data_IF_039147017550
#
_entry.id   IF_039147017550
#
_cell.length_a   1.000
_cell.length_b   1.000
_cell.length_c   1.000
_cell.angle_alpha   90.00
_cell.angle_beta   90.00
_cell.angle_gamma   90.00
#
_symmetry.space_group_name_H-M   'P 1'
#
loop_
_entity.id
_entity.type
_entity.pdbx_description
1 polymer ?
#
# COMPACT_ATOMS: atom_id res chain seq x y z
N UNK A 1 14.87 13.70 -16.83
CA UNK A 1 14.33 12.29 -16.25
C UNK A 1 13.86 11.60 -17.33
N UNK A 2 13.98 9.73 -17.22
CA UNK A 2 13.55 9.09 -17.67
C UNK A 2 12.14 8.73 -16.90
N UNK A 3 11.56 8.20 -17.46
CA UNK A 3 10.14 8.52 -17.38
C UNK A 3 10.64 6.59 -16.63
N UNK A 4 9.87 5.98 -15.23
CA UNK A 4 10.28 5.06 -15.01
C UNK A 4 8.72 4.77 -14.29
N UNK A 5 7.66 4.87 -15.59
CA UNK A 5 6.59 4.66 -15.91
C UNK A 5 6.16 3.31 -16.58
N UNK A 6 5.34 2.29 -15.85
CA UNK A 6 5.35 1.18 -16.69
C UNK A 6 4.13 0.89 -16.94
N UNK A 7 3.55 0.97 -17.96
CA UNK A 7 1.87 0.32 -17.70
C UNK A 7 1.63 -1.42 -18.07
N UNK A 8 0.62 -1.71 -17.71
CA UNK A 8 0.26 -3.05 -17.71
C UNK A 8 -1.26 -3.17 -18.13
N UNK A 9 -1.27 -3.68 -19.35
CA UNK A 9 -2.84 -4.09 -19.64
C UNK A 9 -2.79 -5.40 -19.79
N UNK A 10 -4.05 -5.44 -18.76
CA UNK A 10 -3.88 -7.20 -17.98
C UNK A 10 -5.52 -7.50 -18.13
N UNK A 11 -6.40 -7.77 -18.56
CA UNK A 11 -7.86 -8.60 -18.72
C UNK A 11 -8.04 -9.22 -17.12
N UNK A 12 -9.41 -9.41 -17.26
CA UNK A 12 -9.50 -10.71 -15.97
C UNK A 12 -8.82 -12.16 -16.22
N UNK A 13 -8.66 -12.26 -15.10
CA UNK A 13 -7.47 -13.90 -15.01
C UNK A 13 -6.24 -14.01 -15.71
N UNK A 14 -5.69 -13.10 -16.14
CA UNK A 14 -4.25 -12.39 -16.39
C UNK A 14 -3.52 -12.50 -15.46
N UNK A 15 -3.26 -12.89 -14.15
CA UNK A 15 -2.32 -12.57 -13.17
C UNK A 15 -2.00 -11.31 -13.10
N UNK A 16 -2.76 -10.46 -12.86
CA UNK A 16 -2.47 -9.04 -12.18
C UNK A 16 -1.80 -9.13 -10.76
N UNK A 17 -2.58 -9.73 -9.65
CA UNK A 17 -2.28 -9.95 -8.58
C UNK A 17 -0.84 -10.56 -8.17
N UNK A 18 -0.72 -11.60 -9.06
CA UNK A 18 0.55 -12.47 -9.19
C UNK A 18 2.08 -11.49 -10.04
N UNK A 19 1.86 -10.56 -10.87
CA UNK A 19 2.57 -10.10 -11.28
C UNK A 19 2.98 -9.18 -10.35
N UNK A 20 1.99 -8.42 -9.98
CA UNK A 20 2.16 -7.41 -8.77
C UNK A 20 2.98 -8.27 -7.31
N UNK A 21 2.82 -9.38 -6.92
CA UNK A 21 3.44 -9.68 -5.89
C UNK A 21 5.12 -10.04 -6.59
N UNK A 22 4.85 -11.08 -7.82
CA UNK A 22 6.37 -10.90 -8.16
C UNK A 22 7.39 -9.72 -8.28
N UNK A 23 6.44 -8.40 -8.88
CA UNK A 23 7.08 -7.35 -8.66
C UNK A 23 7.68 -6.21 -7.29
N UNK A 24 6.96 -7.06 -6.37
CA UNK A 24 7.51 -6.65 -4.84
C UNK A 24 8.19 -6.90 -4.01
N UNK A 25 8.45 -8.23 -4.75
CA UNK A 25 9.36 -9.27 -4.03
C UNK A 25 10.65 -9.42 -4.95
N UNK A 26 10.77 -8.45 -5.85
CA UNK A 26 12.04 -8.06 -6.62
C UNK A 26 12.77 -7.25 -6.07
N UNK A 27 11.42 -6.53 -5.94
CA UNK A 27 12.25 -4.77 -4.88
C UNK A 27 12.80 -5.03 -4.02
N UNK A 28 11.98 -5.84 -3.26
CA UNK A 28 12.78 -6.22 -1.88
C UNK A 28 13.90 -7.04 -2.33
N UNK A 29 13.92 -8.25 -2.65
CA UNK A 29 15.17 -8.82 -2.57
C UNK A 29 16.38 -9.15 -3.10
N UNK A 30 16.17 -8.61 -4.78
CA UNK A 30 16.98 -8.07 -6.22
C UNK A 30 17.56 -6.80 -5.66
N UNK A 31 16.41 -5.75 -6.00
CA UNK A 31 16.76 -4.03 -5.96
C UNK A 31 17.06 -3.45 -4.61
N UNK A 32 16.87 -4.62 -3.42
CA UNK A 32 17.55 -4.07 -1.69
C UNK A 32 16.62 -3.19 -1.87
N UNK A 33 15.44 -3.14 -2.34
CA UNK A 33 14.13 -1.48 -1.74
C UNK A 33 13.91 -1.98 -0.11
N UNK A 34 13.97 -0.70 0.83
CA UNK A 34 13.29 -1.31 2.04
C UNK A 34 12.06 -1.58 1.82
N UNK A 35 11.12 -2.24 2.83
CA UNK A 35 10.05 -1.97 2.91
C UNK A 35 9.14 -0.94 3.11
N UNK A 36 9.62 -0.26 3.67
CA UNK A 36 9.28 1.31 4.37
C UNK A 36 9.12 2.34 3.11
N UNK A 37 10.20 2.10 1.66
CA UNK A 37 10.32 2.82 0.26
C UNK A 37 9.29 2.67 -0.48
N UNK A 38 8.41 1.27 0.00
CA UNK A 38 7.35 0.52 -0.86
C UNK A 38 5.52 0.96 -0.31
N UNK A 39 5.28 1.60 -1.35
CA UNK A 39 4.04 2.24 -1.37
C UNK A 39 2.85 1.49 -3.06
N UNK A 40 1.78 0.22 -2.54
CA UNK A 40 1.50 0.30 -3.25
C UNK A 40 -0.21 0.22 -2.96
N UNK A 41 -1.15 0.70 -3.59
CA UNK A 41 -2.50 1.24 -3.86
C UNK A 41 -3.28 0.22 -4.42
N UNK A 42 -4.79 -0.36 -3.77
CA UNK A 42 -5.39 -0.82 -4.25
C UNK A 42 -7.29 -0.07 -4.02
N UNK A 43 -7.94 -1.00 -5.00
CA UNK A 43 -9.15 0.08 -4.59
C UNK A 43 -10.42 -0.80 -3.35
N UNK A 44 -10.06 -2.00 -2.88
CA UNK A 44 -10.92 -2.86 -2.09
C UNK A 44 -9.60 -2.79 -0.76
N UNK A 45 -9.87 -3.02 0.13
CA UNK A 45 -9.13 -3.64 1.91
C UNK A 45 -8.69 -4.88 1.43
N UNK A 46 -9.84 -5.84 0.86
CA UNK A 46 -9.55 -7.06 0.74
C UNK A 46 -8.50 -7.57 0.02
N UNK A 47 -8.46 -7.03 -1.58
CA UNK A 47 -7.12 -6.62 -2.08
C UNK A 47 -5.61 -6.33 -1.83
N UNK A 48 -5.65 -5.34 -0.58
CA UNK A 48 -4.85 -4.70 -0.55
C UNK A 48 -4.10 -5.73 0.45
N UNK A 49 -5.15 -6.21 1.79
CA UNK A 49 -4.56 -7.28 2.37
C UNK A 49 -3.90 -8.41 2.14
N UNK A 50 -4.92 -8.95 0.57
CA UNK A 50 -4.13 -10.28 -0.45
C UNK A 50 -2.60 -9.40 -0.76
N UNK A 51 -2.50 -8.86 -1.06
CA UNK A 51 -1.37 -8.80 -1.71
C UNK A 51 -0.20 -8.00 -0.95
N UNK A 52 -0.35 -7.92 0.27
CA UNK A 52 0.18 -7.59 1.78
C UNK A 52 0.77 -9.13 1.97
N UNK A 53 -0.11 -10.00 2.19
CA UNK A 53 -0.29 -11.38 2.75
C UNK A 53 0.84 -12.29 1.62
N UNK A 54 0.63 -12.08 0.26
CA UNK A 54 1.00 -12.99 -0.93
C UNK A 54 2.25 -12.30 -0.94
N UNK A 55 2.60 -11.13 -0.77
CA UNK A 55 4.04 -10.57 -0.69
C UNK A 55 4.79 -11.15 0.61
N UNK A 56 4.45 -10.97 1.72
CA UNK A 56 4.69 -11.59 2.59
C UNK A 56 5.13 -13.50 2.64
N UNK A 57 4.01 -14.08 2.27
CA UNK A 57 4.30 -15.84 1.75
C UNK A 57 5.39 -15.85 0.85
N UNK A 58 5.52 -14.92 0.04
CA UNK A 58 6.73 -15.14 -0.85
C UNK A 58 8.41 -15.06 -0.48
N UNK A 59 8.30 -14.01 0.01
CA UNK A 59 9.39 -13.91 0.90
C UNK A 59 9.85 -14.74 2.03
N UNK A 60 8.76 -15.46 2.71
CA UNK A 60 8.72 -16.49 3.87
C UNK A 60 9.24 -18.20 2.85
N UNK A 61 8.91 -17.93 1.95
CA UNK A 61 9.09 -19.12 1.09
C UNK A 61 10.33 -19.09 0.13
N UNK A 62 11.01 -18.04 -0.14
CA UNK A 62 12.34 -17.49 -0.16
C UNK A 62 13.61 -17.53 0.99
N UNK A 63 12.93 -17.94 1.72
CA UNK A 63 13.90 -17.44 2.96
C UNK A 63 14.07 -16.33 3.65
N UNK A 64 13.10 -15.35 3.33
CA UNK A 64 13.46 -13.61 3.96
C UNK A 64 12.79 -13.30 4.83
N UNK A 65 13.21 -14.04 5.91
CA UNK A 65 12.17 -14.09 6.80
C UNK A 65 11.98 -12.55 7.82
N UNK A 66 13.48 -11.97 7.42
CA UNK A 66 14.01 -10.63 8.25
C UNK A 66 12.77 -9.48 7.28
N UNK A 67 12.95 -9.83 5.86
CA UNK A 67 12.16 -8.67 4.93
C UNK A 67 10.54 -9.68 5.42
N UNK A 68 10.38 -10.64 5.80
CA UNK A 68 8.58 -10.92 5.80
C UNK A 68 8.17 -10.08 7.19
N UNK A 69 9.01 -9.92 8.14
CA UNK A 69 8.66 -9.34 8.95
C UNK A 69 8.40 -7.98 9.35
N UNK A 70 8.80 -7.78 8.25
CA UNK A 70 8.90 -5.73 7.84
C UNK A 70 7.78 -5.21 6.81
N UNK A 71 6.97 -6.52 5.98
CA UNK A 71 5.99 -6.22 4.74
C UNK A 71 5.44 -5.05 5.80
N UNK A 72 4.86 -5.05 6.92
CA UNK A 72 4.03 -4.36 7.56
C UNK A 72 4.37 -2.61 7.54
N UNK A 73 5.84 -2.60 7.13
CA UNK A 73 6.48 -1.57 6.93
C UNK A 73 6.01 -0.90 6.29
N UNK A 74 5.75 -1.36 5.02
CA UNK A 74 5.21 -0.92 3.67
C UNK A 74 4.01 0.18 4.16
N UNK A 75 3.39 0.85 2.60
CA UNK A 75 2.73 1.20 2.76
C UNK A 75 1.24 0.32 1.83
N UNK A 76 0.58 -0.34 2.03
CA UNK A 76 0.07 -1.11 1.35
C UNK A 76 -1.71 -1.04 1.79
N UNK A 77 -2.54 -0.36 0.81
CA UNK A 77 -3.74 0.04 1.58
C UNK A 77 -4.37 -0.07 0.09
N UNK A 78 -5.85 0.47 0.51
CA UNK A 78 -6.50 1.28 -0.72
C UNK A 78 -5.71 3.00 -0.38
N UNK A 79 -6.15 3.43 -1.71
CA UNK A 79 -5.77 4.75 -2.04
C UNK A 79 -6.59 5.68 -0.75
N UNK A 80 -7.58 5.78 -0.12
CA UNK A 80 -7.99 6.09 0.98
C UNK A 80 -6.90 6.38 2.43
N UNK A 81 -6.60 4.63 2.18
CA UNK A 81 -6.22 4.40 3.69
C UNK A 81 -4.53 4.80 3.36
N UNK A 82 -3.86 4.43 2.32
CA UNK A 82 -2.76 5.15 2.46
C UNK A 82 -2.79 6.95 2.22
N UNK A 83 -3.60 7.42 1.66
CA UNK A 83 -3.56 9.18 2.23
C UNK A 83 -3.58 9.35 3.27
N UNK A 84 -5.15 8.50 3.38
CA UNK A 84 -4.72 9.00 5.24
C UNK A 84 -3.39 8.85 6.19
N UNK A 85 -2.55 7.99 5.87
CA UNK A 85 -1.42 7.25 6.94
C UNK A 85 -0.74 9.07 6.47
N UNK A 86 -0.65 8.66 5.41
CA UNK A 86 0.00 10.50 4.72
C UNK A 86 -0.21 11.33 5.50
N UNK A 87 -1.54 11.87 5.46
CA UNK A 87 -1.63 12.73 6.05
C UNK A 87 -1.57 13.24 7.54
N UNK A 88 -1.29 11.85 8.29
CA UNK A 88 -1.17 11.82 9.61
C UNK A 88 0.04 12.09 10.33
N UNK A 89 0.71 11.69 9.34
CA UNK A 89 2.41 11.37 9.11
C UNK A 89 2.66 13.07 8.77
N UNK A 90 2.27 13.94 8.02
CA UNK A 90 2.63 14.74 7.63
C UNK A 90 1.76 16.02 8.18
N UNK A 91 1.00 15.94 9.56
CA UNK A 91 -0.29 16.68 9.58
C UNK A 91 0.25 17.98 10.04
N UNK A 92 1.14 17.99 10.99
CA UNK A 92 1.93 18.82 11.09
C UNK A 92 2.42 20.47 10.29
N UNK A 93 3.61 19.54 8.85
CA UNK A 93 3.77 20.42 7.70
C UNK A 93 2.73 20.86 6.78
N UNK A 94 1.45 19.99 7.27
CA UNK A 94 0.24 20.59 6.09
C UNK A 94 -0.84 21.47 7.10
N UNK A 95 -0.30 22.06 8.38
CA UNK A 95 -0.73 22.87 9.13
C UNK A 95 -2.52 21.86 9.43
N UNK A 96 -2.55 20.67 10.11
CA UNK A 96 -3.72 20.07 10.16
C UNK A 96 -3.38 19.72 11.78
N UNK A 97 -4.71 19.66 12.09
CA UNK A 97 -4.64 18.55 13.60
C UNK A 97 -3.99 17.15 12.83
N UNK A 98 -3.31 16.80 14.69
CA UNK A 98 -3.29 15.47 14.01
C UNK A 98 -3.78 14.14 14.58
N UNK A 99 -5.02 14.89 14.83
CA UNK A 99 -5.79 13.97 15.62
C UNK A 99 -7.13 14.37 14.32
N UNK A 100 -7.24 13.73 12.95
CA UNK A 100 -7.76 13.91 11.88
C UNK A 100 -8.63 13.09 11.61
N UNK A 101 -10.11 12.91 12.08
CA UNK A 101 -11.43 12.14 12.21
C UNK A 101 -11.59 12.46 10.77
N UNK A 102 -12.06 11.23 10.07
CA UNK A 102 -12.89 10.63 8.95
C UNK A 102 -14.36 10.96 9.77
N UNK A 103 -15.04 12.05 8.70
CA UNK A 103 -16.53 11.71 9.13
C UNK A 103 -16.94 10.94 8.10
N UNK A 104 -18.13 9.93 8.61
CA UNK A 104 -18.78 8.96 7.95
C UNK A 104 -20.05 10.32 7.52
N UNK A 105 -20.96 9.87 6.30
CA UNK A 105 -21.82 10.28 5.87
C UNK A 105 -22.94 10.75 6.63
N UNK A 106 -22.92 10.01 7.57
CA UNK A 106 -24.60 10.13 8.85
C UNK A 106 -24.01 11.01 9.87
N UNK A 107 -22.49 11.17 10.31
CA UNK A 107 -21.96 12.10 11.04
C UNK A 107 -21.76 14.08 10.08
N UNK A 108 -21.62 13.60 8.74
CA UNK A 108 -21.51 14.77 7.62
C UNK A 108 -23.35 15.54 8.01
N UNK A 109 -23.85 15.08 7.65
CA UNK A 109 -25.38 14.82 7.88
C UNK A 109 -25.66 16.10 8.96
N UNK A 110 -25.26 15.70 10.07
CA UNK A 110 -25.14 16.31 11.53
C UNK A 110 -24.88 17.85 11.59
N UNK A 111 -23.85 17.53 11.15
CA UNK A 111 -22.65 18.97 11.23
C UNK A 111 -23.03 19.79 10.56
N UNK A 112 -23.85 19.83 9.12
CA UNK A 112 -24.08 20.80 8.48
C UNK A 112 -25.84 21.28 8.03
N UNK A 113 -26.06 20.52 8.82
CA UNK A 113 -27.54 21.12 9.23
C UNK A 113 -27.50 21.90 10.32
#
# INVERSE_FOLDING_TARGET
>A
MSSNIHFISAGAGSGKTYSLTETLEKMLVVDKIEPHQVMATTFTRLAAGELQERVRSKLITAGQLALANQVEQSLIGTVNSVCGELLKRFAFEAGLPPDLKVIDEEDNALLLN
#
